data_IF_264488248496
#
_entry.id   IF_264488248496
#
_cell.length_a   1.000
_cell.length_b   1.000
_cell.length_c   1.000
_cell.angle_alpha   90.00
_cell.angle_beta   90.00
_cell.angle_gamma   90.00
#
_symmetry.space_group_name_H-M   'P 1'
#
loop_
_entity.id
_entity.type
_entity.pdbx_description
1 polymer ?
#
# COMPACT_ATOMS: atom_id res chain seq x y z
N UNK A 1 49.84 -3.81 31.70
CA UNK A 1 49.54 -2.89 30.94
C UNK A 1 48.68 -3.00 29.78
N UNK A 2 47.28 -3.11 29.58
CA UNK A 2 46.87 -3.40 28.30
C UNK A 2 46.07 -2.33 27.74
N UNK A 3 46.80 -2.09 26.23
CA UNK A 3 46.37 -1.02 25.88
C UNK A 3 44.74 -0.80 25.79
N UNK A 4 44.43 0.27 25.86
CA UNK A 4 42.98 0.60 25.81
C UNK A 4 42.51 0.37 23.91
N UNK A 5 41.07 -0.68 23.91
CA UNK A 5 40.59 -0.98 22.92
C UNK A 5 40.12 0.30 22.13
N UNK A 6 40.58 0.44 21.24
CA UNK A 6 39.96 1.81 20.09
C UNK A 6 38.64 1.19 19.67
N UNK A 7 37.64 1.90 20.61
CA UNK A 7 36.16 1.46 19.42
C UNK A 7 36.04 2.20 18.55
N UNK A 8 36.12 1.35 17.51
CA UNK A 8 36.06 2.04 15.73
C UNK A 8 34.76 2.40 15.43
N UNK A 9 34.21 3.77 15.84
CA UNK A 9 33.29 4.52 15.45
C UNK A 9 32.56 3.93 14.22
N UNK A 10 31.17 2.83 13.91
CA UNK A 10 31.10 3.40 12.81
C UNK A 10 29.52 3.70 12.53
N UNK A 11 29.98 3.90 11.42
CA UNK A 11 29.17 5.21 10.76
C UNK A 11 28.16 5.13 10.05
N UNK A 12 27.08 5.44 9.72
CA UNK A 12 26.23 4.82 8.61
C UNK A 12 26.44 5.03 7.49
N UNK A 13 25.90 4.49 6.43
CA UNK A 13 25.87 5.53 4.91
C UNK A 13 26.07 6.85 4.72
N UNK A 14 25.33 7.95 5.86
CA UNK A 14 25.03 8.84 5.87
C UNK A 14 25.84 10.09 6.88
N UNK A 15 27.02 9.13 6.83
CA UNK A 15 28.13 9.33 8.06
C UNK A 15 27.79 9.88 9.62
N UNK A 16 26.76 9.59 10.10
CA UNK A 16 26.08 9.40 11.39
C UNK A 16 26.90 8.48 12.47
N UNK A 17 27.25 9.35 13.29
CA UNK A 17 27.70 7.94 14.32
C UNK A 17 26.98 7.21 14.97
N UNK A 18 26.74 6.08 14.89
CA UNK A 18 25.83 5.11 15.21
C UNK A 18 26.02 4.91 16.92
N UNK A 19 25.24 4.84 17.96
CA UNK A 19 24.97 4.28 19.35
C UNK A 19 25.70 2.49 18.99
N UNK A 20 26.69 2.28 19.79
CA UNK A 20 27.52 0.46 19.40
C UNK A 20 26.17 -0.20 19.49
N UNK A 21 25.21 -0.09 20.48
CA UNK A 21 24.44 -0.98 20.63
C UNK A 21 22.82 -0.77 19.65
N UNK A 22 22.77 0.27 19.15
CA UNK A 22 21.89 0.58 17.36
C UNK A 22 22.45 -0.08 16.62
N UNK A 23 23.92 -0.07 16.59
CA UNK A 23 24.99 -0.84 15.62
C UNK A 23 24.27 -2.78 15.52
N UNK A 24 24.21 -2.90 17.08
CA UNK A 24 24.27 -4.56 17.04
C UNK A 24 23.18 -4.77 17.16
N UNK A 25 21.69 -4.15 17.38
CA UNK A 25 20.45 -3.98 17.15
C UNK A 25 20.29 -4.17 15.80
N UNK A 26 20.72 -3.00 14.74
CA UNK A 26 20.44 -3.50 13.29
C UNK A 26 21.62 -4.87 12.81
N UNK A 27 22.17 -4.87 13.26
CA UNK A 27 22.94 -6.27 12.68
C UNK A 27 22.12 -7.43 12.99
N UNK A 28 21.81 -7.43 14.36
CA UNK A 28 20.69 -8.97 15.12
C UNK A 28 19.34 -8.65 13.79
N UNK A 29 18.84 -7.53 13.80
CA UNK A 29 17.63 -7.81 13.07
C UNK A 29 17.51 -7.74 11.94
N UNK A 30 18.70 -7.19 11.11
CA UNK A 30 19.33 -8.00 9.73
C UNK A 30 19.69 -9.34 9.52
N UNK A 31 20.02 -10.32 10.88
CA UNK A 31 20.36 -11.11 10.21
C UNK A 31 19.39 -12.47 11.03
N UNK A 32 18.49 -12.24 11.47
CA UNK A 32 16.74 -12.43 11.89
C UNK A 32 15.68 -12.56 10.71
N UNK A 33 15.55 -13.55 10.56
CA UNK A 33 14.42 -13.60 9.50
C UNK A 33 13.32 -13.59 10.07
N UNK A 34 13.38 -12.12 10.67
CA UNK A 34 11.98 -11.40 11.71
C UNK A 34 11.93 -10.64 11.23
N UNK A 35 9.84 -10.08 11.31
CA UNK A 35 9.70 -8.80 10.79
C UNK A 35 9.46 -8.45 12.79
N UNK A 36 11.04 -7.15 12.35
CA UNK A 36 11.12 -6.47 13.27
C UNK A 36 10.82 -5.01 13.56
N UNK A 37 10.17 -4.25 13.96
CA UNK A 37 10.02 -2.98 14.45
C UNK A 37 10.13 -2.43 16.00
N UNK A 38 10.42 -1.09 15.70
CA UNK A 38 10.32 0.02 16.55
C UNK A 38 9.77 1.31 17.03
N UNK A 39 8.57 1.33 17.80
CA UNK A 39 7.87 2.57 17.78
C UNK A 39 7.38 3.21 19.16
N UNK A 40 7.78 4.50 18.86
CA UNK A 40 7.72 5.66 20.22
C UNK A 40 6.36 5.45 20.33
N UNK A 41 6.01 6.29 21.90
CA UNK A 41 4.46 6.17 22.70
C UNK A 41 3.12 6.10 21.93
N UNK A 42 3.28 6.82 21.09
CA UNK A 42 2.08 7.44 19.62
C UNK A 42 1.77 6.00 18.54
N UNK A 43 2.91 5.20 18.63
CA UNK A 43 3.12 4.27 17.75
C UNK A 43 3.75 4.56 16.93
N UNK A 44 3.85 5.66 16.10
CA UNK A 44 5.32 5.77 15.33
C UNK A 44 6.24 5.40 14.85
N UNK A 45 6.67 4.44 13.53
CA UNK A 45 7.87 3.79 13.31
C UNK A 45 9.31 4.32 13.51
N UNK A 46 9.79 4.62 14.35
CA UNK A 46 11.12 4.73 14.45
C UNK A 46 11.94 3.60 13.94
N UNK A 47 11.69 2.11 13.57
CA UNK A 47 12.65 1.44 13.19
C UNK A 47 11.83 0.32 12.24
N UNK A 48 12.34 0.28 11.14
CA UNK A 48 11.43 -1.19 10.51
C UNK A 48 12.34 -2.27 10.11
N UNK A 49 12.38 -3.73 10.22
CA UNK A 49 13.60 -4.00 9.44
C UNK A 49 13.00 -4.33 8.22
N UNK A 50 14.10 -4.98 7.69
CA UNK A 50 14.22 -4.80 5.80
C UNK A 50 12.89 -5.74 5.36
N UNK A 51 12.78 -7.17 5.96
CA UNK A 51 11.53 -8.10 5.84
C UNK A 51 10.18 -7.38 6.36
N UNK A 52 10.26 -6.19 6.89
CA UNK A 52 9.05 -5.52 6.96
C UNK A 52 8.45 -5.05 6.29
N UNK A 53 9.26 -4.21 5.21
CA UNK A 53 8.99 -3.51 3.76
C UNK A 53 9.25 -4.78 2.81
N UNK A 54 9.51 -5.60 3.07
CA UNK A 54 9.41 -6.40 2.02
C UNK A 54 8.22 -7.04 2.04
N UNK A 55 7.59 -7.37 2.78
CA UNK A 55 6.45 -7.89 3.52
C UNK A 55 5.25 -6.82 3.05
N UNK A 56 5.50 -5.63 3.50
CA UNK A 56 4.36 -4.62 3.12
C UNK A 56 4.17 -3.84 1.48
N UNK A 57 5.95 -4.45 1.07
CA UNK A 57 5.84 -3.30 -0.24
C UNK A 57 6.17 -1.78 0.50
N UNK A 58 6.31 -1.44 1.18
CA UNK A 58 6.44 0.18 1.51
C UNK A 58 8.11 0.47 2.05
N UNK A 59 8.72 1.05 1.23
CA UNK A 59 9.95 1.18 1.64
C UNK A 59 10.31 1.90 3.07
N UNK A 60 11.22 1.19 3.25
CA UNK A 60 11.95 1.74 4.81
C UNK A 60 11.78 3.27 5.05
N UNK A 61 11.93 4.05 4.84
CA UNK A 61 12.29 5.33 4.81
C UNK A 61 10.58 5.85 4.82
N UNK A 62 9.71 5.40 3.85
CA UNK A 62 8.32 6.07 4.04
C UNK A 62 7.66 5.44 4.79
N UNK A 63 8.41 4.19 5.77
CA UNK A 63 8.10 3.56 7.29
C UNK A 63 8.12 4.85 8.22
N UNK A 64 9.68 5.18 8.35
CA UNK A 64 10.21 5.91 9.34
C UNK A 64 9.31 7.31 9.27
N UNK A 65 8.61 7.39 10.66
CA UNK A 65 7.56 8.57 11.62
C UNK A 65 6.60 8.07 11.22
N UNK A 66 6.00 7.43 10.07
CA UNK A 66 4.90 6.89 10.08
C UNK A 66 3.75 6.14 10.68
N UNK A 67 2.51 6.13 10.69
CA UNK A 67 1.93 5.41 12.34
C UNK A 67 1.84 4.19 12.17
N UNK A 68 1.93 3.44 12.96
CA UNK A 68 1.62 1.92 12.28
C UNK A 68 -0.07 1.27 12.16
N UNK A 69 -1.03 2.36 12.03
CA UNK A 69 -2.47 2.23 12.03
C UNK A 69 -2.39 2.48 10.48
N UNK A 70 -1.11 2.62 9.74
CA UNK A 70 -1.22 2.95 8.47
C UNK A 70 -0.81 1.81 7.94
N UNK A 71 -0.62 0.71 8.59
CA UNK A 71 -0.35 -0.43 8.00
C UNK A 71 -1.37 -1.92 8.51
N UNK A 72 -2.34 -1.53 9.50
CA UNK A 72 -2.83 -2.33 10.45
C UNK A 72 -4.20 -2.47 9.77
N UNK A 73 -4.74 -3.64 9.62
CA UNK A 73 -6.40 -3.29 9.07
C UNK A 73 -7.22 -2.78 9.84
N UNK A 74 -8.57 -1.82 9.57
CA UNK A 74 -8.53 -0.82 10.48
C UNK A 74 -9.63 -1.80 11.26
N UNK A 75 -10.32 -2.87 11.41
CA UNK A 75 -11.09 -3.48 12.54
C UNK A 75 -9.74 -3.74 13.49
N UNK A 76 -8.76 -3.93 13.21
CA UNK A 76 -8.00 -4.49 13.93
C UNK A 76 -7.44 -3.19 14.74
N UNK A 77 -6.88 -2.15 14.44
CA UNK A 77 -6.57 -0.92 14.69
C UNK A 77 -6.84 -0.75 16.36
N UNK A 78 -8.15 -0.64 16.85
CA UNK A 78 -8.17 -0.51 17.95
C UNK A 78 -7.78 -1.40 18.71
N UNK A 79 -8.12 -2.62 18.95
CA UNK A 79 -7.20 -3.67 19.34
C UNK A 79 -5.97 -3.84 20.05
N UNK A 80 -4.68 -3.71 18.34
CA UNK A 80 -3.52 -3.64 18.76
C UNK A 80 -2.99 -2.55 19.10
N UNK A 81 -3.82 -1.06 19.11
CA UNK A 81 -3.14 0.30 19.36
C UNK A 81 -3.49 0.02 20.94
N UNK A 82 -4.60 -0.33 21.45
CA UNK A 82 -4.79 -0.65 23.13
C UNK A 82 -3.92 -1.50 23.73
N UNK A 83 -3.24 -2.53 23.27
CA UNK A 83 -2.04 -3.37 23.91
C UNK A 83 -1.35 -2.56 23.47
N UNK A 84 -0.61 -1.73 22.34
CA UNK A 84 0.58 -0.69 22.49
C UNK A 84 0.57 0.31 23.57
N UNK A 85 -0.33 1.00 23.78
CA UNK A 85 -0.60 1.99 25.25
C UNK A 85 -0.72 1.22 26.03
N UNK A 86 -0.71 0.24 26.36
CA UNK A 86 -1.00 -0.73 28.13
C UNK A 86 0.13 -0.76 28.42
N UNK A 87 1.30 -1.24 27.01
CA UNK A 87 2.80 -1.52 26.82
C UNK A 87 3.57 -0.42 27.66
N UNK A 88 3.17 0.35 27.35
CA UNK A 88 3.92 1.87 27.30
C UNK A 88 3.64 2.48 28.70
N UNK A 89 2.62 2.07 29.58
CA UNK A 89 2.09 1.89 30.74
C UNK A 89 2.71 1.16 32.07
N UNK A 90 3.57 -0.15 31.39
CA UNK A 90 3.87 -1.03 32.23
C UNK A 90 4.39 -2.53 31.80
N UNK A 91 5.36 -3.36 31.94
CA UNK A 91 5.55 -4.46 31.45
C UNK A 91 4.91 -5.71 31.51
N UNK A 92 4.63 -6.19 30.54
CA UNK A 92 3.64 -7.62 30.24
C UNK A 92 4.16 -8.06 28.89
N UNK A 93 4.53 -9.72 28.67
CA UNK A 93 4.14 -9.83 27.00
C UNK A 93 2.62 -10.07 26.68
N UNK A 94 2.44 -9.50 26.06
CA UNK A 94 1.36 -9.47 24.94
C UNK A 94 1.17 -10.01 23.64
N UNK A 95 1.12 -11.21 23.58
CA UNK A 95 0.60 -11.33 22.02
C UNK A 95 -0.43 -10.66 21.47
N UNK A 96 -0.33 -10.26 20.09
CA UNK A 96 -1.98 -10.04 19.50
C UNK A 96 -1.82 -10.33 17.93
N UNK A 97 -2.97 -11.59 17.45
CA UNK A 97 -2.77 -11.31 16.31
C UNK A 97 -3.63 -10.36 15.10
N UNK A 98 -3.53 -9.63 13.94
CA UNK A 98 -3.81 -8.87 13.55
C UNK A 98 -3.77 -8.97 12.01
N UNK A 99 -4.11 -8.11 11.48
CA UNK A 99 -4.02 -8.10 9.67
C UNK A 99 -3.09 -7.14 9.47
N UNK A 100 -1.79 -7.04 9.05
CA UNK A 100 -1.13 -5.96 7.98
C UNK A 100 -1.20 -6.05 6.80
N UNK A 101 -0.92 -5.13 6.09
CA UNK A 101 -1.13 -4.63 4.45
C UNK A 101 0.42 -5.70 4.02
N UNK A 102 0.54 -6.23 2.87
CA UNK A 102 0.89 -7.06 1.96
C UNK A 102 0.94 -6.33 0.84
N UNK A 103 2.18 -6.32 0.20
CA UNK A 103 3.11 -5.97 -1.27
C UNK A 103 1.78 -6.45 -2.24
N UNK A 104 1.02 -7.38 -1.99
CA UNK A 104 0.27 -7.20 -3.31
C UNK A 104 -0.98 -6.48 -2.72
N UNK A 105 -1.18 -5.56 -2.38
CA UNK A 105 -2.36 -4.88 -1.65
C UNK A 105 -3.71 -5.40 -1.29
N UNK A 106 -3.30 -6.76 -0.48
CA UNK A 106 -4.14 -8.10 0.38
C UNK A 106 -3.96 -7.06 1.69
N UNK A 107 -3.93 -8.13 2.93
CA UNK A 107 -4.20 -8.22 4.37
C UNK A 107 -3.48 -9.66 4.90
N UNK A 108 -2.05 -9.51 5.06
CA UNK A 108 -1.36 -10.94 5.40
C UNK A 108 -1.60 -10.85 7.72
N UNK A 109 -2.50 -12.30 7.58
CA UNK A 109 -2.74 -12.23 9.31
C UNK A 109 -0.83 -12.47 9.66
N UNK A 110 -1.18 -12.02 10.99
CA UNK A 110 0.14 -12.21 11.69
C UNK A 110 0.04 -11.97 13.06
N UNK A 111 1.15 -11.95 13.82
CA UNK A 111 1.40 -12.44 15.59
C UNK A 111 2.14 -11.27 15.93
N UNK A 112 1.76 -10.80 16.62
CA UNK A 112 2.93 -9.82 17.07
C UNK A 112 3.25 -9.66 18.59
N UNK A 113 4.71 -10.45 18.92
CA UNK A 113 4.88 -9.91 20.66
C UNK A 113 5.16 -8.55 21.06
N UNK A 114 4.91 -7.74 21.93
CA UNK A 114 5.16 -6.22 21.77
C UNK A 114 6.48 -6.65 23.45
N UNK A 115 7.63 -5.98 23.03
CA UNK A 115 8.60 -6.34 24.38
C UNK A 115 8.91 -4.29 24.72
N UNK A 116 8.98 -4.29 25.76
CA UNK A 116 9.84 -2.92 26.10
C UNK A 116 10.69 -2.77 26.04
N UNK A 117 11.23 -1.51 25.14
CA UNK A 117 12.60 -1.29 24.86
C UNK A 117 12.85 0.07 25.93
N UNK A 118 14.31 0.84 25.73
CA UNK A 118 14.34 1.22 26.90
C UNK A 118 13.66 3.24 26.75
N UNK A 119 13.35 3.56 27.59
CA UNK A 119 12.33 4.77 27.57
C UNK A 119 11.00 4.50 27.41
N UNK A 120 10.41 5.41 26.09
CA UNK A 120 8.63 5.28 25.93
C UNK A 120 8.85 4.13 24.88
N UNK A 121 9.67 3.73 24.19
CA UNK A 121 9.60 3.08 22.64
C UNK A 121 9.24 1.38 23.21
N UNK A 122 8.57 0.96 22.40
CA UNK A 122 7.95 -0.38 22.14
C UNK A 122 8.49 -1.69 20.96
N UNK A 123 9.04 -2.24 21.16
CA UNK A 123 9.56 -3.11 20.14
C UNK A 123 8.47 -4.00 20.12
N UNK A 124 8.18 -4.09 18.37
CA UNK A 124 7.57 -5.29 18.14
C UNK A 124 7.82 -6.30 17.50
N UNK A 125 7.90 -7.72 17.59
CA UNK A 125 8.35 -8.64 16.98
C UNK A 125 7.31 -9.57 16.10
N UNK A 126 7.22 -9.59 15.04
CA UNK A 126 6.17 -9.96 14.63
C UNK A 126 6.32 -10.89 13.56
N UNK A 127 5.68 -11.94 13.28
CA UNK A 127 5.71 -13.41 12.49
C UNK A 127 4.31 -13.38 11.85
N UNK A 128 4.79 -14.01 10.42
CA UNK A 128 3.63 -14.29 9.79
C UNK A 128 2.76 -15.62 10.38
N UNK A 129 1.53 -15.33 10.14
CA UNK A 129 0.50 -16.75 10.73
C UNK A 129 0.55 -17.27 9.31
N UNK A 130 1.34 -18.83 9.17
CA UNK A 130 1.02 -19.97 8.03
C UNK A 130 -0.79 -20.20 8.50
N UNK A 131 -1.50 -20.08 7.55
CA UNK A 131 -2.80 -20.38 7.70
C UNK A 131 -2.88 -21.66 7.55
N UNK A 132 -2.40 -22.42 8.27
CA UNK A 132 -2.53 -23.94 8.06
C UNK A 132 -4.01 -24.34 8.10
N UNK A 133 -4.74 -24.88 6.77
CA UNK A 133 -6.11 -25.45 6.84
C UNK A 133 -7.06 -24.54 6.08
N UNK A 134 -7.00 -23.38 5.74
CA UNK A 134 -7.66 -22.81 4.93
C UNK A 134 -7.44 -23.00 3.24
N UNK A 135 -8.47 -23.81 3.22
CA UNK A 135 -8.60 -23.86 1.57
C UNK A 135 -8.85 -22.38 0.90
N UNK A 136 -7.90 -21.78 -0.04
CA UNK A 136 -8.19 -20.15 -0.53
C UNK A 136 -9.43 -20.36 -0.89
N UNK A 137 -10.15 -19.83 0.32
CA UNK A 137 -11.41 -19.12 -0.10
C UNK A 137 -11.14 -18.16 -1.25
N UNK A 138 -11.66 -18.50 -2.23
CA UNK A 138 -10.94 -17.67 -3.49
C UNK A 138 -11.94 -16.07 -3.56
N UNK A 139 -11.56 -15.29 -2.97
CA UNK A 139 -11.51 -14.03 -3.63
C UNK A 139 -10.06 -13.75 -3.24
N UNK A 140 -9.81 -13.85 -4.44
CA UNK A 140 -8.27 -13.50 -5.06
C UNK A 140 -7.77 -11.54 -5.13
N UNK A 141 -7.12 -12.02 -3.90
CA UNK A 141 -6.49 -10.93 -3.86
C UNK A 141 -6.03 -10.08 -4.97
N UNK A 142 -5.47 -10.82 -5.84
CA UNK A 142 -4.44 -10.92 -6.51
C UNK A 142 -5.46 -11.70 -8.04
N UNK A 143 -5.38 -11.08 -9.37
CA UNK A 143 -5.19 -11.31 -10.33
C UNK A 143 -4.95 -12.20 -10.82
N UNK A 144 -4.62 -13.67 -11.08
CA UNK A 144 -3.27 -14.55 -11.84
C UNK A 144 -3.15 -14.05 -12.75
N UNK A 145 -3.79 -13.64 -13.66
CA UNK A 145 -3.51 -13.41 -15.22
C UNK A 145 -2.88 -12.17 -15.65
N UNK A 146 -3.07 -11.16 -14.59
CA UNK A 146 -2.49 -10.11 -14.60
C UNK A 146 -1.23 -9.65 -13.39
N UNK A 147 -1.64 -10.17 -12.70
CA UNK A 147 -1.00 -9.91 -11.11
C UNK A 147 -1.02 -8.39 -10.65
N UNK A 148 -2.02 -8.04 -10.75
CA UNK A 148 -2.72 -6.67 -10.11
C UNK A 148 -3.36 -7.14 -8.90
N UNK A 149 -3.72 -6.50 -8.31
CA UNK A 149 -5.14 -6.40 -6.85
C UNK A 149 -6.36 -6.38 -8.10
N UNK A 150 -7.60 -7.19 -6.93
CA UNK A 150 -8.82 -7.21 -7.91
C UNK A 150 -9.47 -6.26 -7.42
N UNK A 151 -10.77 -5.70 -7.90
CA UNK A 151 -11.94 -5.12 -7.57
C UNK A 151 -12.13 -4.95 -5.91
N UNK A 152 -11.76 -6.27 -5.57
CA UNK A 152 -11.93 -6.50 -3.88
C UNK A 152 -11.05 -5.95 -2.75
N UNK A 153 -9.56 -6.09 -2.93
CA UNK A 153 -8.30 -5.92 -2.64
C UNK A 153 -8.39 -3.56 -2.77
N UNK A 154 -8.99 -3.39 -4.27
CA UNK A 154 -9.13 -1.78 -4.02
C UNK A 154 -9.86 -1.07 -3.20
N UNK A 155 -11.10 -2.34 -2.82
CA UNK A 155 -12.44 -1.36 -1.73
C UNK A 155 -12.36 -1.54 -0.47
N UNK A 156 -11.55 -2.49 -0.56
CA UNK A 156 -11.14 -2.84 0.80
C UNK A 156 -9.97 -1.88 1.33
N UNK A 157 -8.94 -1.50 0.66
CA UNK A 157 -7.88 -0.83 0.52
C UNK A 157 -8.81 0.84 0.34
N UNK A 158 -9.55 1.48 -0.12
CA UNK A 158 -10.47 2.38 0.21
C UNK A 158 -11.28 2.37 1.12
N UNK A 159 -11.82 1.52 1.65
CA UNK A 159 -12.09 1.51 3.23
C UNK A 159 -12.13 1.95 4.01
N UNK A 160 -10.39 1.31 3.91
CA UNK A 160 -9.03 1.60 5.12
C UNK A 160 -8.63 3.29 4.69
N UNK A 161 -8.73 3.52 3.74
CA UNK A 161 -8.17 4.83 3.83
C UNK A 161 -9.57 5.87 4.27
N UNK A 162 -10.78 5.87 4.31
CA UNK A 162 -11.90 6.39 4.73
C UNK A 162 -12.28 6.01 6.26
N UNK A 163 -11.41 5.46 6.49
CA UNK A 163 -11.46 4.99 7.94
C UNK A 163 -10.54 6.20 8.93
N UNK A 164 -11.47 6.06 10.26
CA UNK A 164 -10.71 6.98 10.89
C UNK A 164 -9.27 7.02 11.66
N UNK A 165 -8.96 5.59 11.83
CA UNK A 165 -7.59 4.93 11.84
C UNK A 165 -6.78 4.87 11.15
N UNK A 166 -7.08 4.76 9.61
CA UNK A 166 -6.34 4.98 8.99
C UNK A 166 -6.10 6.62 8.24
N UNK A 167 -5.84 6.53 6.91
CA UNK A 167 -5.98 8.05 7.18
C UNK A 167 -7.28 9.11 7.03
N UNK A 168 -8.39 8.96 6.75
CA UNK A 168 -9.68 9.23 7.35
C UNK A 168 -10.26 10.15 5.61
N UNK A 169 -9.47 10.05 5.14
CA UNK A 169 -9.51 10.80 3.67
C UNK A 169 -9.28 9.73 2.38
N UNK A 170 -9.56 9.71 0.80
CA UNK A 170 -9.31 8.95 0.03
C UNK A 170 -9.77 9.27 -1.40
N UNK A 171 -8.95 9.16 -2.26
CA UNK A 171 -9.70 9.13 -3.78
C UNK A 171 -9.43 7.93 -4.24
N UNK A 172 -10.64 7.99 -5.55
CA UNK A 172 -10.69 6.93 -6.83
C UNK A 172 -10.51 7.75 -7.87
N UNK A 173 -9.31 7.21 -8.33
CA UNK A 173 -9.10 7.47 -10.04
C UNK A 173 -9.42 5.91 -10.86
N UNK A 174 -9.93 5.96 -11.90
CA UNK A 174 -10.41 4.93 -12.70
C UNK A 174 -9.71 5.42 -13.79
N UNK A 175 -9.11 4.68 -14.39
CA UNK A 175 -8.61 4.46 -16.10
C UNK A 175 -9.57 3.74 -17.12
N UNK A 176 -10.07 3.59 -17.79
CA UNK A 176 -10.95 2.97 -19.12
C UNK A 176 -9.70 3.07 -19.93
N UNK A 177 -9.54 2.30 -20.58
CA UNK A 177 -8.88 1.87 -22.20
C UNK A 177 -9.94 1.89 -23.34
N UNK A 178 -9.97 2.55 -23.92
CA UNK A 178 -10.58 2.83 -25.46
C UNK A 178 -10.40 1.80 -26.13
N UNK A 179 -10.24 1.11 -27.07
CA UNK A 179 -9.77 0.39 -27.61
C UNK A 179 -9.53 -1.03 -27.40
N UNK A 180 -9.30 -1.66 -26.20
CA UNK A 180 -9.27 -2.64 -25.65
C UNK A 180 -9.88 -3.80 -26.55
N UNK A 181 -10.81 -3.86 -27.08
CA UNK A 181 -11.54 -4.80 -27.94
C UNK A 181 -11.62 -5.05 -28.99
N UNK A 182 -10.66 -4.19 -29.60
CA UNK A 182 -9.46 -4.55 -30.64
C UNK A 182 -8.30 -5.72 -30.29
N UNK A 183 -7.87 -5.29 -29.10
CA UNK A 183 -7.31 -6.46 -28.68
C UNK A 183 -7.58 -7.60 -28.77
N UNK A 184 -8.74 -7.92 -28.12
CA UNK A 184 -9.44 -8.90 -27.54
C UNK A 184 -9.42 -9.65 -29.27
N UNK A 185 -10.33 -8.82 -30.35
CA UNK A 185 -10.56 -9.65 -31.68
C UNK A 185 -9.25 -9.92 -31.99
N UNK A 186 -8.29 -9.53 -32.26
CA UNK A 186 -7.28 -9.52 -32.86
C UNK A 186 -6.03 -10.76 -32.36
N UNK A 187 -6.01 -10.41 -31.02
CA UNK A 187 -5.17 -11.42 -30.34
C UNK A 187 -5.74 -12.22 -29.29
N UNK A 188 -6.70 -12.56 -28.61
CA UNK A 188 -7.23 -12.76 -27.33
C UNK A 188 -7.11 -12.31 -26.07
N UNK A 189 -8.08 -12.76 -25.00
CA UNK A 189 -7.87 -12.40 -23.40
C UNK A 189 -6.29 -12.25 -23.06
N UNK A 190 -5.45 -13.17 -23.57
CA UNK A 190 -4.18 -13.25 -22.57
C UNK A 190 -3.45 -11.61 -23.13
N UNK A 191 -3.69 -11.37 -24.62
CA UNK A 191 -3.29 -9.90 -24.78
C UNK A 191 -3.56 -9.07 -24.17
N UNK A 192 -4.81 -8.86 -23.72
CA UNK A 192 -5.25 -7.73 -22.82
C UNK A 192 -4.58 -8.21 -20.91
N UNK A 193 -4.47 -9.17 -21.00
CA UNK A 193 -3.87 -9.32 -19.53
C UNK A 193 -2.34 -8.45 -19.85
N UNK A 194 -1.64 -8.96 -20.57
CA UNK A 194 -0.50 -8.10 -20.42
C UNK A 194 -0.27 -6.96 -20.85
N UNK A 195 -1.51 -6.20 -21.61
CA UNK A 195 -1.31 -4.51 -21.57
C UNK A 195 -1.82 -3.95 -19.94
N UNK A 196 -2.47 -4.66 -19.56
CA UNK A 196 -3.29 -4.08 -18.02
C UNK A 196 -2.48 -4.73 -17.27
N UNK A 197 -1.12 -5.75 -17.15
CA UNK A 197 -0.10 -5.39 -15.88
C UNK A 197 0.52 -4.81 -16.23
N UNK A 198 1.04 -4.28 -17.89
CA UNK A 198 2.11 -3.51 -18.54
C UNK A 198 1.58 -2.36 -17.62
N UNK A 199 0.60 -1.33 -18.44
CA UNK A 199 0.08 -0.64 -17.71
C UNK A 199 -0.54 -0.11 -16.28
N UNK A 200 -0.47 -1.39 -15.37
CA UNK A 200 -0.62 -1.42 -14.02
C UNK A 200 0.64 -1.28 -13.13
N UNK A 201 2.15 -1.51 -13.75
CA UNK A 201 3.02 -1.13 -13.55
C UNK A 201 3.74 0.35 -14.07
N UNK A 202 2.98 1.04 -15.00
CA UNK A 202 3.10 2.41 -15.08
C UNK A 202 2.52 3.05 -13.91
N UNK A 203 1.17 2.72 -14.03
CA UNK A 203 0.94 3.95 -13.38
C UNK A 203 1.02 3.99 -11.88
N UNK A 204 2.21 2.79 -11.50
CA UNK A 204 2.18 2.39 -10.02
C UNK A 204 3.44 3.28 -9.75
N UNK A 205 4.39 3.56 -11.15
CA UNK A 205 5.77 4.23 -10.92
C UNK A 205 5.41 5.99 -10.68
N UNK A 206 4.35 6.13 -11.37
CA UNK A 206 3.87 7.91 -10.60
C UNK A 206 3.20 7.93 -9.62
N UNK A 207 2.54 6.86 -8.55
CA UNK A 207 2.04 7.00 -7.38
C UNK A 207 2.93 6.80 -6.34
N UNK A 208 2.40 6.91 -5.26
CA UNK A 208 3.14 7.31 -3.78
C UNK A 208 3.35 5.47 -3.46
N UNK A 209 4.00 5.45 -2.28
CA UNK A 209 4.07 3.60 -2.17
C UNK A 209 2.85 2.96 -1.38
N UNK A 210 2.26 3.60 -0.86
CA UNK A 210 0.99 3.93 -0.32
C UNK A 210 -0.30 3.32 -0.84
N UNK A 211 -0.36 4.31 -2.12
CA UNK A 211 -1.07 4.07 -3.10
C UNK A 211 -1.41 2.80 -3.77
N UNK A 212 -2.33 2.01 -3.94
CA UNK A 212 -2.91 0.74 -4.89
C UNK A 212 -3.23 1.03 -5.82
N UNK A 213 -2.86 0.21 -7.32
CA UNK A 213 -3.27 0.23 -8.44
C UNK A 213 -4.07 -1.82 -8.39
N UNK A 214 -4.67 -1.19 -8.96
CA UNK A 214 -5.82 -2.88 -9.37
C UNK A 214 -6.77 -2.84 -10.40
N UNK A 215 -7.18 -4.08 -10.83
CA UNK A 215 -8.01 -3.96 -11.68
C UNK A 215 -9.20 -4.13 -11.35
N UNK A 216 -10.08 -3.82 -12.20
CA UNK A 216 -12.05 -3.99 -12.06
C UNK A 216 -12.06 -4.70 -13.02
N UNK A 217 -11.97 -4.75 -14.23
CA UNK A 217 -12.45 -5.40 -15.25
C UNK A 217 -11.31 -5.80 -16.60
N UNK A 218 -11.88 -6.28 -17.30
CA UNK A 218 -10.52 -6.49 -18.92
C UNK A 218 -10.25 -5.35 -19.65
N UNK A 219 -10.97 -3.89 -19.18
CA UNK A 219 -10.60 -2.55 -19.83
C UNK A 219 -10.60 -1.54 -18.56
N UNK A 220 -10.58 -1.85 -17.85
CA UNK A 220 -10.03 -0.99 -16.72
C UNK A 220 -9.31 -1.34 -15.11
N UNK A 221 -8.55 -0.36 -14.87
CA UNK A 221 -7.96 0.06 -13.31
C UNK A 221 -8.07 0.82 -13.02
N UNK A 222 -8.01 0.84 -11.55
CA UNK A 222 -8.53 1.61 -10.94
C UNK A 222 -7.17 2.02 -9.93
N UNK A 223 -6.64 3.67 -9.16
CA UNK A 223 -6.18 3.83 -8.39
C UNK A 223 -6.63 4.42 -6.93
N UNK A 224 -6.59 3.73 -5.92
CA UNK A 224 -6.74 4.24 -4.58
C UNK A 224 -6.21 4.89 -4.36
N UNK A 225 -6.08 6.18 -3.32
CA UNK A 225 -4.89 7.20 -3.37
C UNK A 225 -5.52 7.17 -1.58
N UNK A 226 -4.65 7.21 -1.11
CA UNK A 226 -4.97 7.17 0.79
C UNK A 226 -4.67 8.93 1.14
N UNK A 227 -5.27 9.37 2.23
CA UNK A 227 -4.73 10.39 2.65
C UNK A 227 -5.19 11.83 1.35
N UNK A 228 -5.88 11.49 0.78
CA UNK A 228 -6.21 12.75 -0.88
C UNK A 228 -7.75 13.26 0.07
N UNK A 229 -8.29 14.25 -0.01
CA UNK A 229 -9.43 14.60 -0.48
C UNK A 229 -9.74 16.56 -0.88
N UNK A 230 -8.45 16.56 -1.66
CA UNK A 230 -8.40 18.09 -1.74
C UNK A 230 -8.56 17.37 -3.90
N UNK A 231 -9.85 18.33 -4.33
CA UNK A 231 -9.77 18.30 -5.70
C UNK A 231 -8.16 18.35 -6.26
N UNK A 232 -8.13 19.47 -5.77
CA UNK A 232 -7.08 19.87 -6.65
C UNK A 232 -5.83 19.08 -6.91
N UNK A 233 -5.55 18.22 -5.73
CA UNK A 233 -4.68 17.30 -5.46
C UNK A 233 -5.05 16.12 -6.25
N UNK A 234 -6.40 15.82 -6.53
CA UNK A 234 -6.94 14.27 -7.40
C UNK A 234 -6.54 14.60 -8.80
N UNK A 235 -6.92 16.08 -9.59
CA UNK A 235 -6.87 16.01 -10.83
C UNK A 235 -5.37 15.89 -11.16
N UNK A 236 -4.50 16.57 -10.27
CA UNK A 236 -3.02 15.99 -10.59
C UNK A 236 -2.80 14.83 -10.34
N UNK A 237 -2.92 14.52 -9.66
CA UNK A 237 -2.41 12.64 -9.98
C UNK A 237 -3.27 12.01 -11.22
N UNK A 238 -4.76 12.53 -11.34
CA UNK A 238 -5.59 11.83 -12.33
C UNK A 238 -4.58 12.29 -13.80
N UNK A 239 -4.04 13.47 -14.04
CA UNK A 239 -3.79 13.90 -15.45
C UNK A 239 -2.70 13.00 -14.94
N UNK A 240 -1.65 12.79 -13.87
CA UNK A 240 -0.16 12.00 -14.00
C UNK A 240 -0.74 10.58 -14.90
N UNK A 241 -1.60 10.00 -14.32
CA UNK A 241 -2.16 8.76 -14.22
C UNK A 241 -2.63 8.86 -15.89
N UNK A 242 -2.75 9.39 -16.79
CA UNK A 242 -3.66 9.73 -18.08
C UNK A 242 -2.61 10.15 -18.75
N UNK A 243 -1.33 10.63 -18.45
CA UNK A 243 -0.30 10.76 -19.47
C UNK A 243 0.62 9.62 -19.45
N UNK A 244 0.72 9.20 -18.56
CA UNK A 244 1.81 7.61 -18.40
C UNK A 244 0.62 6.59 -19.35
N UNK A 245 -0.76 6.69 -19.20
CA UNK A 245 -1.51 5.69 -19.47
C UNK A 245 -1.84 6.04 -21.13
N UNK A 246 -1.39 6.90 -21.69
CA UNK A 246 -1.51 7.45 -22.99
C UNK A 246 0.01 7.20 -23.89
N UNK A 247 1.25 7.11 -22.67
CA UNK A 247 1.95 5.90 -23.62
C UNK A 247 1.74 5.21 -24.51
N UNK A 248 2.41 5.20 -25.42
CA UNK A 248 2.55 3.33 -26.16
C UNK A 248 3.52 2.08 -25.35
N UNK A 249 2.01 1.67 -25.32
CA UNK A 249 2.51 0.19 -24.53
C UNK A 249 2.96 -0.82 -25.42
N UNK A 250 4.43 -1.77 -25.10
CA UNK A 250 5.30 -2.75 -25.78
C UNK A 250 3.57 -3.54 -26.40
N UNK A 251 3.18 -3.46 -25.57
CA UNK A 251 2.43 -4.90 -26.45
C UNK A 251 1.23 -4.36 -27.58
N UNK A 252 1.83 -4.60 -28.83
CA UNK A 252 1.13 -4.15 -29.97
C UNK A 252 0.59 -3.13 -30.98
N UNK A 253 1.51 -2.34 -30.86
CA UNK A 253 1.16 -1.04 -31.74
C UNK A 253 -0.43 -0.30 -32.00
N UNK A 254 -1.27 -1.36 -31.08
CA UNK A 254 -2.35 -0.85 -31.04
C UNK A 254 -2.70 0.63 -29.98
N UNK A 255 -3.32 1.95 -30.43
CA UNK A 255 -3.33 3.01 -30.04
C UNK A 255 -4.17 2.70 -28.89
N UNK A 256 -4.04 3.17 -27.71
CA UNK A 256 -5.38 3.47 -26.49
C UNK A 256 -5.18 4.23 -26.20
N UNK A 257 -6.90 4.84 -26.30
CA UNK A 257 -7.16 6.10 -25.72
C UNK A 257 -7.60 5.91 -23.90
N UNK A 258 -7.00 6.69 -23.18
CA UNK A 258 -7.02 6.59 -21.53
C UNK A 258 -8.52 7.49 -21.74
N UNK A 259 -9.40 7.06 -20.87
CA UNK A 259 -10.52 7.55 -20.25
C UNK A 259 -10.07 7.86 -18.78
N UNK A 260 -10.49 8.91 -18.44
CA UNK A 260 -10.17 8.85 -16.66
C UNK A 260 -11.53 9.48 -16.48
N UNK A 261 -11.59 8.61 -14.84
CA UNK A 261 -13.17 9.13 -13.78
C UNK A 261 -12.61 9.83 -12.61
N UNK A 262 -12.00 10.67 -11.64
CA UNK A 262 -11.99 10.69 -10.62
C UNK A 262 -13.12 11.16 -9.49
N UNK A 263 -12.41 11.23 -8.36
CA UNK A 263 -13.02 11.27 -7.23
C UNK A 263 -12.83 11.38 -5.96
N UNK A 264 -12.94 12.04 -4.78
CA UNK A 264 -12.86 12.35 -3.53
C UNK A 264 -13.41 12.23 -2.63
N UNK A 265 -13.36 11.91 -1.34
CA UNK A 265 -14.27 11.70 -0.28
C UNK A 265 -14.10 13.30 0.52
N UNK A 266 -13.98 14.38 0.24
CA UNK A 266 -14.45 15.71 -0.02
C UNK A 266 -15.73 15.84 -0.31
N UNK A 267 -16.23 15.34 -0.91
CA UNK A 267 -17.60 15.20 -1.86
C UNK A 267 -19.17 14.58 -0.46
N UNK A 268 -18.11 14.42 0.86
CA UNK A 268 -18.94 13.96 1.76
C UNK A 268 -19.50 12.49 1.47
N UNK A 269 -19.30 12.08 0.46
CA UNK A 269 -19.74 10.42 0.35
C UNK A 269 -18.43 9.76 0.97
N UNK A 270 -18.42 8.90 2.16
CA UNK A 270 -17.73 7.77 2.49
C UNK A 270 -17.67 7.04 2.44
N UNK A 271 -18.69 6.05 1.49
CA UNK A 271 -18.87 5.14 1.03
C UNK A 271 -17.99 3.97 0.04
N UNK A 272 -17.13 3.31 0.43
CA UNK A 272 -15.80 2.89 -0.46
C UNK A 272 -16.59 2.65 -2.30
N UNK A 273 -17.98 1.64 -2.03
CA UNK A 273 -18.48 1.29 -3.48
C UNK A 273 -19.30 2.09 -4.10
N UNK A 274 -19.79 3.78 -3.21
CA UNK A 274 -20.37 4.60 -3.68
C UNK A 274 -18.94 5.51 -5.00
N UNK A 275 -17.74 6.08 -4.19
CA UNK A 275 -16.86 6.46 -4.84
C UNK A 275 -16.39 5.97 -5.64
N UNK A 276 -15.99 4.41 -5.94
CA UNK A 276 -15.40 4.07 -6.87
C UNK A 276 -16.43 4.10 -8.18
N UNK A 277 -17.64 3.85 -7.96
CA UNK A 277 -18.41 3.82 -8.77
C UNK A 277 -18.98 5.13 -9.45
N UNK A 278 -19.20 6.41 -8.68
CA UNK A 278 -19.27 7.73 -9.13
C UNK A 278 -17.87 7.70 -10.19
N UNK A 279 -16.42 7.54 -9.77
CA UNK A 279 -15.49 7.22 -10.86
C UNK A 279 -15.52 6.96 -11.90
N UNK A 280 -16.18 6.07 -11.65
CA UNK A 280 -16.32 4.41 -13.15
C UNK A 280 -17.79 5.46 -13.88
N UNK A 281 -18.37 5.94 -13.95
CA UNK A 281 -19.46 6.76 -14.50
C UNK A 281 -19.24 8.04 -15.09
N UNK A 282 -18.04 8.40 -14.28
CA UNK A 282 -17.28 9.54 -14.49
C UNK A 282 -16.19 9.10 -16.13
N UNK A 283 -15.38 8.07 -15.98
CA UNK A 283 -14.41 7.60 -16.71
C UNK A 283 -15.43 6.94 -17.84
N UNK A 284 -16.59 6.15 -17.92
CA UNK A 284 -17.29 5.83 -18.84
C UNK A 284 -17.55 7.23 -19.74
N UNK A 285 -18.47 8.31 -18.92
CA UNK A 285 -19.17 9.66 -19.54
C UNK A 285 -17.59 10.74 -20.56
N UNK A 286 -16.16 9.77 -20.50
CA UNK A 286 -15.30 10.31 -20.79
C UNK A 286 -14.63 9.48 -21.97
N UNK A 287 -15.14 8.60 -22.26
CA UNK A 287 -15.21 7.72 -22.93
C UNK A 287 -16.13 7.95 -23.90
N UNK A 288 -17.84 8.22 -23.58
CA UNK A 288 -18.57 8.22 -24.50
C UNK A 288 -18.21 9.43 -25.46
N UNK A 289 -17.33 10.76 -24.94
CA UNK A 289 -17.04 12.16 -25.56
C UNK A 289 -15.48 11.85 -26.24
N UNK A 290 -15.00 10.71 -26.21
CA UNK A 290 -14.01 10.59 -27.24
C UNK A 290 -12.77 10.27 -26.49
N UNK A 291 -13.19 10.07 -25.41
CA UNK A 291 -11.60 9.69 -24.40
C UNK A 291 -10.48 10.86 -24.16
N UNK A 292 -9.62 10.23 -23.92
CA UNK A 292 -7.84 11.20 -23.07
C UNK A 292 -8.72 12.52 -22.95
N UNK A 293 -9.42 12.33 -21.92
CA UNK A 293 -9.64 13.83 -20.97
C UNK A 293 -9.85 12.58 -19.33
N UNK A 294 -10.39 14.01 -18.74
CA UNK A 294 -10.60 13.35 -17.40
C UNK A 294 -11.52 13.85 -16.67
N UNK A 295 -12.74 13.13 -16.11
CA UNK A 295 -13.77 13.90 -15.62
C UNK A 295 -13.64 13.76 -14.19
N UNK A 296 -13.54 14.79 -12.87
CA UNK A 296 -13.84 15.05 -11.92
C UNK A 296 -15.40 14.85 -11.19
N UNK A 297 -15.37 14.08 -10.17
CA UNK A 297 -17.08 14.30 -9.46
C UNK A 297 -16.94 13.99 -7.78
#
# INVERSE_FOLDING_TARGET
MVPPKRHLKAVDEDGIVLDPWEQRFQLLAANVRALISLHDAAGSFIYASPLLSELTGVPRDTLLGSPIQALVHPEDCDRVMSVHRAWVRGPGAKTVEYRVLASGGGWCPVETTFVAAEGAEVQWITRRLDVVGAEPQTTAEIDPATGLPTRFSLLDRLAWALHPAGSGAGAVVVIRLDGMERIVEDRGRPATSLVLRELGRHISSVLRPLDLVGQLDDQRLAAVCAGVDEETTVVRIAERIREVAARPLGVGGIPLIPSVGATCSAAGVRRPAALLQAALEAADTVSARGGDAIQLV
#
